data_IF_603894415059
#
_entry.id   IF_603894415059
#
_cell.length_a   1.000
_cell.length_b   1.000
_cell.length_c   1.000
_cell.angle_alpha   90.00
_cell.angle_beta   90.00
_cell.angle_gamma   90.00
#
_symmetry.space_group_name_H-M   'P 1'
#
loop_
_entity.id
_entity.type
_entity.pdbx_description
1 polymer ?
#
# COMPACT_ATOMS: atom_id res chain seq x y z
N UNK A 1 35.33 10.54 10.66
CA UNK A 1 34.95 11.73 10.35
C UNK A 1 33.39 11.97 10.27
N UNK A 2 32.43 12.33 10.32
CA UNK A 2 31.12 12.45 10.26
C UNK A 2 30.42 13.00 9.76
N UNK A 3 30.40 12.26 8.39
CA UNK A 3 29.31 12.78 7.37
C UNK A 3 28.10 12.97 8.28
N UNK A 4 27.60 14.59 7.97
CA UNK A 4 26.46 15.49 8.56
C UNK A 4 25.76 14.60 8.05
N UNK A 5 24.37 14.18 8.40
CA UNK A 5 23.23 13.20 7.84
C UNK A 5 22.48 14.33 7.21
N UNK A 6 22.51 14.35 5.88
CA UNK A 6 21.44 14.47 5.10
C UNK A 6 20.87 13.41 4.55
N UNK A 7 19.16 13.60 4.69
CA UNK A 7 18.98 12.31 4.07
C UNK A 7 19.38 12.38 2.76
N UNK A 8 19.72 10.97 2.00
CA UNK A 8 20.09 10.54 0.60
C UNK A 8 18.88 11.43 -0.21
N UNK A 9 19.37 12.14 -1.32
CA UNK A 9 18.33 12.79 -2.37
C UNK A 9 17.61 12.22 -3.23
N UNK A 10 16.31 11.36 -3.06
CA UNK A 10 15.61 10.47 -4.21
C UNK A 10 16.39 10.90 -5.27
N UNK A 11 16.95 9.69 -6.28
CA UNK A 11 17.67 9.72 -7.45
C UNK A 11 16.06 10.17 -8.31
N UNK A 12 16.81 11.24 -9.35
CA UNK A 12 15.47 11.20 -10.33
C UNK A 12 15.30 10.22 -11.56
N UNK A 13 14.30 10.52 -12.19
CA UNK A 13 13.77 8.94 -13.30
C UNK A 13 15.53 8.95 -14.46
N UNK A 14 15.48 10.08 -14.84
CA UNK A 14 16.43 9.76 -15.87
C UNK A 14 18.31 9.43 -15.42
N UNK A 15 18.18 9.75 -14.20
CA UNK A 15 19.46 8.83 -13.33
C UNK A 15 19.25 7.51 -13.56
N UNK A 16 18.28 7.36 -12.82
CA UNK A 16 17.95 5.44 -12.87
C UNK A 16 17.66 4.98 -14.06
N UNK A 17 16.76 5.62 -14.96
CA UNK A 17 16.92 5.38 -16.60
C UNK A 17 17.84 4.89 -16.70
N UNK A 18 19.30 5.82 -17.10
CA UNK A 18 20.45 5.67 -17.53
C UNK A 18 20.80 4.75 -16.82
N UNK A 19 21.09 4.50 -15.10
CA UNK A 19 22.26 3.37 -14.81
C UNK A 19 21.68 2.24 -14.63
N UNK A 20 20.07 2.08 -15.31
CA UNK A 20 19.70 0.67 -16.22
C UNK A 20 20.31 0.20 -17.10
N UNK A 21 20.36 1.04 -17.89
CA UNK A 21 20.48 1.05 -18.95
C UNK A 21 22.19 0.29 -19.44
N UNK A 22 22.68 1.02 -18.40
CA UNK A 22 24.49 0.64 -18.76
C UNK A 22 25.06 -0.35 -17.41
N UNK A 23 23.69 -1.13 -16.81
CA UNK A 23 24.18 -2.14 -16.29
C UNK A 23 23.99 -3.27 -16.66
N UNK A 24 25.23 -4.34 -16.03
CA UNK A 24 24.72 -5.88 -16.61
C UNK A 24 23.99 -6.61 -16.18
N UNK A 25 23.45 -6.27 -15.10
CA UNK A 25 22.65 -6.97 -13.74
C UNK A 25 21.96 -5.65 -12.86
N UNK A 26 20.74 -6.17 -12.67
CA UNK A 26 20.11 -5.01 -11.72
C UNK A 26 19.34 -5.92 -10.22
N UNK A 27 19.71 -5.31 -9.48
CA UNK A 27 19.13 -5.64 -7.60
C UNK A 27 17.89 -4.90 -7.25
N UNK A 28 16.62 -5.25 -7.90
CA UNK A 28 15.72 -4.49 -7.17
C UNK A 28 15.41 -4.86 -6.02
N UNK A 29 14.95 -3.90 -5.47
CA UNK A 29 14.58 -4.19 -3.60
C UNK A 29 13.96 -3.22 -3.23
N UNK A 30 12.67 -3.70 -2.54
CA UNK A 30 11.78 -2.80 -2.34
C UNK A 30 10.64 -2.94 -0.97
N UNK A 31 10.60 -1.60 -0.62
CA UNK A 31 9.65 -2.32 0.76
C UNK A 31 8.19 -3.00 0.70
N UNK A 32 8.09 -3.51 1.53
CA UNK A 32 6.68 -4.49 1.10
C UNK A 32 5.42 -3.55 1.41
N UNK A 33 4.62 -2.55 0.56
CA UNK A 33 3.64 -1.67 0.20
C UNK A 33 3.52 -1.97 -1.42
N UNK A 34 2.00 -1.80 -1.22
CA UNK A 34 1.86 -1.41 -2.93
C UNK A 34 2.73 -0.38 -3.89
N UNK A 35 2.99 0.47 -3.08
CA UNK A 35 3.58 1.78 -4.28
C UNK A 35 4.94 1.21 -4.53
N UNK A 36 5.73 0.75 -3.51
CA UNK A 36 7.16 0.42 -3.94
C UNK A 36 6.94 -0.72 -4.76
N UNK A 37 6.02 -1.80 -5.03
CA UNK A 37 6.03 -3.36 -5.58
C UNK A 37 5.40 -2.79 -6.75
N UNK A 38 4.52 -1.49 -7.09
CA UNK A 38 4.22 -1.10 -8.51
C UNK A 38 5.79 -0.24 -9.10
N UNK A 39 6.41 0.24 -8.52
CA UNK A 39 7.53 0.89 -8.94
C UNK A 39 8.89 -0.40 -9.36
N UNK A 40 8.75 -1.28 -8.66
CA UNK A 40 9.64 -2.66 -9.18
C UNK A 40 9.18 -3.12 -9.79
N UNK A 41 7.61 -3.26 -10.17
CA UNK A 41 7.02 -4.16 -11.53
C UNK A 41 7.40 -3.20 -12.58
N UNK A 42 7.35 -1.55 -12.95
CA UNK A 42 7.46 -1.12 -13.86
C UNK A 42 9.17 -1.47 -14.37
N UNK A 43 10.25 -1.48 -13.47
CA UNK A 43 11.13 -1.29 -13.58
C UNK A 43 12.08 -2.91 -14.06
N UNK A 44 11.14 -3.88 -13.50
CA UNK A 44 11.50 -5.15 -13.40
C UNK A 44 10.90 -5.77 -15.12
N UNK A 45 9.76 -4.94 -15.56
CA UNK A 45 9.58 -5.08 -17.00
C UNK A 45 9.92 -4.41 -18.34
N UNK A 46 10.71 -2.97 -17.69
CA UNK A 46 11.60 -2.62 -18.79
C UNK A 46 13.02 -3.29 -18.80
N UNK A 47 13.22 -4.09 -17.75
CA UNK A 47 14.42 -4.81 -17.68
C UNK A 47 14.27 -5.71 -18.74
N UNK A 48 13.21 -6.65 -18.44
CA UNK A 48 13.33 -7.60 -19.37
C UNK A 48 12.73 -6.90 -20.88
N UNK A 49 12.44 -6.59 -21.14
CA UNK A 49 12.08 -5.80 -22.48
C UNK A 49 13.52 -5.60 -22.94
N UNK A 50 14.65 -5.47 -21.85
CA UNK A 50 16.00 -4.86 -22.40
C UNK A 50 16.38 -5.94 -22.71
N UNK A 51 16.30 -6.86 -22.63
CA UNK A 51 17.23 -8.17 -22.19
C UNK A 51 18.33 -7.94 -21.10
N UNK A 52 17.93 -6.96 -19.95
CA UNK A 52 18.93 -7.33 -18.68
C UNK A 52 18.26 -8.22 -17.78
N UNK A 53 19.65 -8.30 -17.59
CA UNK A 53 19.43 -9.50 -16.10
C UNK A 53 18.81 -8.92 -14.89
N UNK A 54 18.23 -9.52 -14.07
CA UNK A 54 17.77 -8.58 -12.60
C UNK A 54 17.16 -10.07 -11.38
N UNK A 55 17.58 -9.66 -10.09
CA UNK A 55 16.95 -9.95 -8.93
C UNK A 55 16.16 -9.39 -8.04
N UNK A 56 14.98 -9.57 -8.08
CA UNK A 56 13.97 -8.38 -7.27
C UNK A 56 13.77 -8.88 -5.86
N UNK A 57 13.65 -8.47 -5.16
CA UNK A 57 12.93 -9.02 -3.46
C UNK A 57 12.46 -7.65 -2.95
N UNK A 58 11.41 -7.80 -1.99
CA UNK A 58 10.18 -7.07 -1.44
C UNK A 58 10.39 -7.70 -0.06
N UNK A 59 10.50 -6.61 0.91
CA UNK A 59 10.66 -7.24 2.51
C UNK A 59 9.95 -6.03 3.07
N UNK A 60 9.33 -5.66 4.26
CA UNK A 60 9.23 -4.77 4.94
C UNK A 60 10.02 -4.05 5.50
N UNK A 61 11.19 -3.98 6.38
CA UNK A 61 12.73 -3.48 6.34
C UNK A 61 13.37 -4.16 5.52
N UNK A 62 13.80 -3.41 3.97
CA UNK A 62 14.87 -4.35 3.15
C UNK A 62 16.04 -4.38 3.72
N UNK A 63 16.52 -5.48 3.73
CA UNK A 63 18.24 -6.35 3.87
C UNK A 63 19.22 -6.09 2.36
N UNK A 64 19.85 -4.42 2.79
CA UNK A 64 20.06 -4.02 1.30
C UNK A 64 22.12 -4.78 1.21
N UNK A 65 21.76 -5.47 -0.12
CA UNK A 65 23.44 -6.44 0.13
C UNK A 65 23.89 -5.92 -1.24
N UNK A 66 24.96 -4.85 -1.40
CA UNK A 66 25.21 -4.06 -2.80
C UNK A 66 26.91 -5.19 -2.72
N UNK A 67 26.83 -5.52 -4.28
CA UNK A 67 27.83 -6.82 -5.20
C UNK A 67 28.47 -6.31 -5.92
N UNK A 68 29.58 -6.15 -5.64
CA UNK A 68 30.67 -5.19 -6.92
C UNK A 68 30.42 -5.51 -8.39
N UNK A 69 30.23 -4.87 -9.06
CA UNK A 69 29.37 -5.20 -10.70
C UNK A 69 28.03 -5.08 -10.73
N UNK A 70 27.33 -5.20 -9.93
CA UNK A 70 25.68 -5.39 -9.94
C UNK A 70 24.92 -3.75 -9.74
N UNK A 71 23.98 -3.37 -10.63
CA UNK A 71 23.40 -1.99 -10.28
C UNK A 71 22.28 -2.41 -9.05
N UNK A 72 22.76 -1.99 -7.72
CA UNK A 72 21.55 -1.79 -6.79
C UNK A 72 20.62 -0.72 -6.29
N UNK A 73 19.46 -1.23 -6.51
CA UNK A 73 18.33 -0.07 -6.61
C UNK A 73 17.56 -0.47 -5.35
N UNK A 74 17.13 0.56 -4.60
CA UNK A 74 16.52 0.88 -3.26
C UNK A 74 15.21 1.47 -3.76
N UNK A 75 14.12 0.92 -3.29
CA UNK A 75 12.42 1.59 -3.46
C UNK A 75 11.97 1.31 -2.41
N UNK A 76 11.63 2.62 -1.91
CA UNK A 76 10.91 2.91 -0.18
C UNK A 76 12.04 3.41 1.19
N UNK A 77 12.88 2.73 0.67
CA UNK A 77 13.95 2.87 2.09
C UNK A 77 15.21 3.57 1.72
N UNK A 78 15.49 4.61 2.71
CA UNK A 78 16.62 4.91 2.36
C UNK A 78 17.87 4.10 3.17
N UNK A 79 18.65 3.68 2.30
CA UNK A 79 19.84 2.38 2.47
C UNK A 79 20.99 2.70 1.50
N UNK A 80 22.00 2.21 1.57
CA UNK A 80 23.49 2.27 0.82
C UNK A 80 23.05 1.39 -0.15
N UNK A 81 22.65 1.70 -1.19
CA UNK A 81 22.38 1.23 -2.64
C UNK A 81 23.06 2.34 -3.44
N UNK A 82 23.33 2.01 -5.09
CA UNK A 82 23.56 2.69 -5.77
C UNK A 82 22.78 3.52 -6.04
N UNK A 83 21.62 3.83 -6.12
CA UNK A 83 20.38 4.35 -6.25
C UNK A 83 19.49 4.15 -5.45
N UNK A 84 18.73 4.84 -4.42
CA UNK A 84 17.68 4.87 -3.74
C UNK A 84 16.34 5.94 -4.26
N UNK A 85 15.43 4.69 -4.20
CA UNK A 85 13.92 6.21 -4.17
C UNK A 85 13.15 6.17 -3.08
N UNK A 86 13.41 7.48 -2.42
CA UNK A 86 12.21 7.76 -1.67
C UNK A 86 11.31 8.46 -1.52
N UNK A 87 11.12 9.77 -2.68
CA UNK A 87 10.26 10.18 -3.04
C UNK A 87 9.11 9.74 -3.17
N UNK A 88 7.83 9.73 -2.83
CA UNK A 88 6.19 9.27 -2.79
C UNK A 88 6.03 10.17 -4.12
N UNK A 89 5.08 9.58 -4.83
CA UNK A 89 4.95 8.06 -4.98
C UNK A 89 5.89 7.74 -5.87
N UNK A 90 6.80 6.02 -5.53
CA UNK A 90 7.82 5.61 -6.14
C UNK A 90 7.53 5.36 -7.46
N UNK A 91 5.93 4.65 -7.31
CA UNK A 91 5.64 4.53 -8.48
C UNK A 91 5.48 5.59 -10.11
N UNK A 92 5.05 6.84 -9.97
CA UNK A 92 5.27 7.75 -10.98
C UNK A 92 6.77 8.04 -11.09
N UNK A 93 7.78 7.88 -10.83
CA UNK A 93 9.44 8.05 -10.80
C UNK A 93 10.04 6.94 -11.65
N UNK A 94 9.13 5.70 -11.03
CA UNK A 94 9.36 4.31 -12.13
C UNK A 94 8.64 4.38 -13.51
N UNK A 95 7.58 4.28 -13.38
CA UNK A 95 7.02 4.50 -14.49
C UNK A 95 7.85 5.52 -15.47
N UNK A 96 8.24 6.94 -15.47
CA UNK A 96 9.35 7.40 -16.44
C UNK A 96 10.60 7.19 -16.54
N UNK A 97 10.90 6.54 -15.63
CA UNK A 97 12.14 5.93 -15.83
C UNK A 97 12.03 4.66 -16.86
N UNK A 98 11.49 3.68 -16.43
CA UNK A 98 10.65 2.59 -17.54
C UNK A 98 10.56 3.52 -18.97
N UNK A 99 9.80 3.98 -18.68
CA UNK A 99 9.26 5.05 -20.57
C UNK A 99 10.61 5.18 -21.15
N UNK A 100 11.70 5.74 -20.21
CA UNK A 100 13.00 5.94 -20.96
C UNK A 100 14.02 5.09 -21.02
N UNK A 101 13.86 3.53 -20.37
CA UNK A 101 14.67 2.76 -20.67
C UNK A 101 14.28 1.84 -21.79
N UNK A 102 12.98 2.33 -22.25
CA UNK A 102 12.82 2.12 -24.03
C UNK A 102 11.43 0.76 -23.69
N UNK A 103 10.66 0.64 -22.45
CA UNK A 103 8.78 0.24 -23.19
C UNK A 103 8.03 1.31 -22.62
N UNK A 104 6.74 1.24 -22.99
CA UNK A 104 5.67 1.63 -22.89
C UNK A 104 5.08 1.07 -21.32
N UNK A 105 5.65 1.95 -20.69
CA UNK A 105 4.95 1.61 -19.06
C UNK A 105 3.58 1.67 -18.69
N UNK A 106 3.32 1.27 -17.57
CA UNK A 106 1.50 0.72 -17.96
C UNK A 106 1.48 1.90 -16.10
N UNK A 107 0.69 3.01 -16.97
CA UNK A 107 -0.27 4.30 -16.05
C UNK A 107 -1.31 3.57 -15.16
N UNK A 108 -1.82 2.55 -15.24
CA UNK A 108 -2.81 2.26 -14.38
C UNK A 108 -2.37 1.46 -13.36
N UNK A 109 -1.47 0.86 -13.64
CA UNK A 109 -0.02 -0.18 -12.20
C UNK A 109 0.32 1.37 -11.36
N UNK A 110 1.04 2.28 -12.47
CA UNK A 110 1.74 2.92 -11.25
C UNK A 110 0.66 3.79 -10.82
N UNK A 111 -0.76 4.01 -11.41
CA UNK A 111 -1.41 5.35 -10.27
C UNK A 111 -2.03 4.54 -9.25
N UNK A 112 -1.94 3.01 -9.40
CA UNK A 112 -2.73 2.21 -8.51
C UNK A 112 -1.48 2.09 -7.70
N UNK A 113 -0.16 2.17 -7.48
CA UNK A 113 0.64 2.12 -6.52
C UNK A 113 0.90 3.79 -5.71
N UNK A 114 0.46 4.97 -6.71
CA UNK A 114 0.44 5.74 -6.57
C UNK A 114 -0.91 5.87 -5.72
N UNK A 115 -1.74 5.10 -5.53
CA UNK A 115 -3.53 5.06 -4.60
C UNK A 115 -2.68 4.25 -3.31
N UNK A 116 -1.96 3.24 -3.41
CA UNK A 116 -1.56 2.68 -2.40
C UNK A 116 -0.85 3.35 -1.40
N UNK A 117 0.04 4.38 -2.33
CA UNK A 117 0.82 5.35 -0.68
C UNK A 117 0.10 6.33 -0.55
N UNK A 118 -1.29 6.33 -1.24
CA UNK A 118 -2.05 6.99 0.05
C UNK A 118 -2.82 8.21 -0.72
N UNK A 119 -2.26 8.58 -2.23
CA UNK A 119 -2.84 9.58 -2.77
C UNK A 119 -4.54 9.31 -3.32
N UNK A 120 -4.68 10.51 -3.67
CA UNK A 120 -6.35 10.03 -4.02
C UNK A 120 -6.52 10.78 -5.69
N UNK A 121 -6.96 9.53 -6.61
CA UNK A 121 -7.01 9.68 -7.93
C UNK A 121 -7.63 10.84 -8.53
N UNK A 122 -7.39 12.00 -9.29
CA UNK A 122 -7.60 13.11 -9.66
C UNK A 122 -6.04 14.20 -10.28
N UNK A 123 -6.86 15.04 -10.67
CA UNK A 123 -5.96 16.31 -11.64
C UNK A 123 -4.21 16.70 -11.01
N UNK A 124 -4.44 16.35 -9.28
CA UNK A 124 -3.28 16.81 -8.79
C UNK A 124 -1.97 15.59 -8.81
N UNK A 125 -3.06 14.13 -8.88
CA UNK A 125 -2.03 13.10 -8.76
C UNK A 125 -1.53 12.70 -9.81
N UNK A 126 -0.05 12.35 -9.48
CA UNK A 126 1.01 12.09 -10.98
C UNK A 126 0.05 11.05 -11.23
N UNK A 127 0.56 10.51 -12.49
CA UNK A 127 0.19 9.94 -13.22
C UNK A 127 -1.43 9.85 -14.03
N UNK A 128 -2.31 10.28 -13.40
CA UNK A 128 -3.50 10.98 -13.44
C UNK A 128 -3.99 11.10 -14.92
N UNK A 129 -3.58 12.16 -15.83
CA UNK A 129 -4.07 11.97 -17.33
C UNK A 129 -3.35 11.21 -17.89
N UNK A 130 -2.18 10.67 -17.52
CA UNK A 130 -1.29 9.70 -18.60
C UNK A 130 -2.93 8.29 -18.31
N UNK A 131 -3.24 8.19 -17.29
CA UNK A 131 -4.09 7.33 -17.20
C UNK A 131 -5.72 7.26 -17.49
N UNK A 132 -6.26 8.78 -17.90
CA UNK A 132 -7.36 9.06 -17.79
C UNK A 132 -8.23 8.66 -19.26
N UNK A 133 -7.51 7.95 -20.11
CA UNK A 133 -8.16 7.56 -21.17
C UNK A 133 -8.33 6.22 -21.23
N UNK A 134 -8.08 5.30 -20.09
CA UNK A 134 -8.32 4.18 -19.74
C UNK A 134 -9.31 3.89 -18.32
N UNK A 135 -9.94 5.21 -18.12
CA UNK A 135 -10.74 5.15 -17.03
C UNK A 135 -11.94 5.61 -17.17
N UNK A 136 -12.71 4.90 -16.64
CA UNK A 136 -14.43 5.63 -16.09
C UNK A 136 -14.55 5.73 -14.61
N UNK A 137 -15.06 6.96 -14.23
CA UNK A 137 -15.81 7.56 -13.23
C UNK A 137 -17.02 6.48 -12.98
N UNK A 138 -16.97 6.20 -11.73
CA UNK A 138 -18.97 6.19 -11.87
C UNK A 138 -19.03 5.65 -9.81
N UNK A 139 -20.53 5.75 -9.57
CA UNK A 139 -21.01 5.39 -8.92
C UNK A 139 -20.51 4.48 -8.22
N UNK A 140 -20.69 4.36 -6.48
CA UNK A 140 -20.10 3.02 -6.26
C UNK A 140 -18.64 2.77 -4.88
N UNK A 141 -17.96 1.72 -5.29
CA UNK A 141 -17.13 1.16 -3.93
C UNK A 141 -15.77 0.91 -4.93
N UNK A 142 -14.67 1.30 -4.48
CA UNK A 142 -13.43 0.96 -4.82
C UNK A 142 -13.09 -0.46 -4.55
N UNK A 143 -13.32 -1.46 -5.32
CA UNK A 143 -13.14 -2.85 -4.69
C UNK A 143 -12.54 -3.99 -6.40
N UNK A 144 -11.94 -4.57 -5.95
CA UNK A 144 -10.71 -5.36 -6.64
C UNK A 144 -11.80 -6.30 -7.50
N UNK A 145 -13.22 -6.55 -7.38
CA UNK A 145 -13.78 -7.31 -7.60
C UNK A 145 -15.55 -6.96 -8.57
N UNK A 146 -16.19 -7.35 -9.30
CA UNK A 146 -17.56 -6.75 -10.19
C UNK A 146 -18.10 -7.85 -10.38
N UNK A 147 -19.63 -7.55 -10.47
CA UNK A 147 -20.62 -8.98 -10.36
C UNK A 147 -21.66 -8.50 -9.79
N UNK A 148 -22.46 -9.42 -9.11
CA UNK A 148 -23.37 -9.18 -8.65
C UNK A 148 -23.29 -8.77 -6.97
N UNK A 149 -24.59 -9.28 -6.49
CA UNK A 149 -24.39 -8.44 -4.77
C UNK A 149 -23.84 -9.37 -3.83
N UNK A 150 -23.66 -10.64 -4.71
CA UNK A 150 -22.43 -11.45 -3.92
C UNK A 150 -20.90 -10.58 -3.37
N UNK A 151 -20.45 -10.72 -5.47
CA UNK A 151 -19.41 -9.96 -5.41
C UNK A 151 -19.32 -8.49 -4.73
N UNK A 152 -20.46 -7.87 -4.27
CA UNK A 152 -20.11 -6.49 -3.75
C UNK A 152 -19.85 -6.61 -2.62
N UNK A 153 -20.84 -7.58 -1.48
CA UNK A 153 -20.72 -8.30 -0.35
C UNK A 153 -19.17 -8.73 -0.07
N UNK A 154 -18.57 -9.71 -1.14
CA UNK A 154 -17.13 -10.04 -1.01
C UNK A 154 -16.33 -8.52 -1.22
N UNK A 155 -16.34 -7.59 -1.67
CA UNK A 155 -15.74 -6.55 -1.84
C UNK A 155 -15.82 -6.18 -0.62
N UNK A 156 -16.56 -5.15 0.17
CA UNK A 156 -16.97 -5.00 1.12
C UNK A 156 -16.72 -5.45 2.11
N UNK A 157 -16.29 -6.62 2.48
CA UNK A 157 -15.78 -7.43 3.44
C UNK A 157 -14.79 -7.50 3.63
N UNK A 158 -14.10 -7.43 2.75
CA UNK A 158 -12.62 -7.59 2.47
C UNK A 158 -11.93 -6.17 2.27
N UNK A 159 -12.36 -5.08 1.77
CA UNK A 159 -11.40 -3.78 1.78
C UNK A 159 -11.22 -3.31 2.49
N UNK A 160 -9.53 -3.23 2.40
CA UNK A 160 -8.65 -2.24 3.55
C UNK A 160 -8.50 -0.87 3.42
N UNK A 161 -9.57 -0.76 2.27
CA UNK A 161 -9.76 0.74 2.28
C UNK A 161 -10.14 1.40 3.13
N UNK A 162 -11.28 0.79 3.89
CA UNK A 162 -12.61 1.09 4.92
C UNK A 162 -12.45 0.40 6.06
N UNK A 163 -12.92 0.55 7.28
CA UNK A 163 -13.36 -0.18 8.48
C UNK A 163 -14.62 0.06 9.21
N UNK A 164 -15.25 -0.89 9.21
CA UNK A 164 -16.75 -0.42 10.23
C UNK A 164 -16.82 -1.94 10.55
N UNK A 165 -18.46 -2.01 10.85
CA UNK A 165 -18.91 -3.13 11.41
C UNK A 165 -19.14 -4.12 10.48
N UNK A 166 -19.06 -3.89 8.89
CA UNK A 166 -19.39 -5.21 7.95
C UNK A 166 -17.94 -5.76 7.43
N UNK A 167 -16.84 -5.39 8.24
CA UNK A 167 -15.53 -5.51 7.84
C UNK A 167 -15.26 -6.55 8.01
N UNK A 168 -14.89 -7.73 7.62
CA UNK A 168 -14.47 -9.09 7.81
C UNK A 168 -15.76 -9.56 8.50
N UNK A 169 -17.27 -9.32 8.15
CA UNK A 169 -18.56 -9.49 8.70
C UNK A 169 -19.68 -9.62 7.49
N UNK A 170 -19.74 -10.86 7.14
CA UNK A 170 -20.14 -11.31 5.76
C UNK A 170 -21.52 -11.06 6.53
N UNK A 171 -22.00 -11.81 6.79
CA UNK A 171 -23.55 -11.48 7.40
C UNK A 171 -24.05 -9.74 7.48
N UNK A 172 -23.16 -8.90 8.16
CA UNK A 172 -23.51 -7.46 8.11
C UNK A 172 -23.29 -6.78 7.15
N UNK A 173 -22.52 -7.28 6.13
CA UNK A 173 -22.16 -6.86 4.56
C UNK A 173 -23.07 -7.12 3.85
N UNK A 174 -23.71 -8.57 4.01
CA UNK A 174 -24.71 -8.99 3.01
C UNK A 174 -26.32 -8.03 3.55
N UNK A 175 -26.39 -8.16 4.41
CA UNK A 175 -27.82 -7.03 5.39
C UNK A 175 -27.33 -5.85 4.86
N UNK A 176 -26.39 -4.75 4.97
CA UNK A 176 -26.42 -3.68 4.97
C UNK A 176 -26.85 -3.69 3.13
N UNK A 177 -26.14 -4.55 2.09
CA UNK A 177 -26.69 -4.51 0.69
C UNK A 177 -27.79 -4.73 0.57
N UNK A 178 -28.58 -5.83 1.14
CA UNK A 178 -29.73 -6.15 0.83
C UNK A 178 -30.55 -5.22 1.35
N UNK A 179 -30.14 -4.57 2.12
CA UNK A 179 -31.10 -3.37 3.05
C UNK A 179 -32.09 -2.50 1.47
N UNK A 180 -31.34 -2.49 0.53
CA UNK A 180 -31.65 -1.73 -0.34
C UNK A 180 -32.80 -2.25 -0.99
N UNK A 181 -33.37 -3.18 -1.47
CA UNK A 181 -34.06 -4.35 -2.01
C UNK A 181 -34.24 -3.85 -3.50
N UNK A 182 -33.11 -4.25 -4.25
CA UNK A 182 -32.52 -3.58 -5.32
C UNK A 182 -32.69 -4.83 -6.57
N UNK A 183 -33.20 -5.13 -7.31
CA UNK A 183 -33.19 -6.05 -8.78
C UNK A 183 -31.59 -5.85 -9.59
N UNK A 184 -31.37 -5.15 -9.45
CA UNK A 184 -30.17 -5.28 -10.13
C UNK A 184 -28.99 -3.86 -9.71
N UNK A 185 -27.90 -4.27 -9.68
CA UNK A 185 -26.53 -2.90 -9.20
C UNK A 185 -26.58 -1.81 -10.65
N UNK A 186 -28.15 -0.97 -10.64
CA UNK A 186 -27.39 0.30 -11.35
C UNK A 186 -26.88 1.25 -10.68
N UNK A 187 -26.46 2.19 -10.86
CA UNK A 187 -25.73 3.58 -10.65
C UNK A 187 -26.78 4.30 -9.58
N UNK A 188 -27.81 3.87 -9.38
CA UNK A 188 -28.12 4.62 -8.44
C UNK A 188 -28.10 4.12 -7.03
N UNK A 189 -28.35 2.55 -7.45
CA UNK A 189 -27.76 1.50 -6.29
C UNK A 189 -26.47 1.32 -5.90
N UNK A 190 -25.70 1.35 -6.61
CA UNK A 190 -24.43 1.77 -6.24
C UNK A 190 -24.33 2.94 -5.47
N UNK A 191 -24.75 4.28 -5.87
CA UNK A 191 -24.77 5.05 -5.07
C UNK A 191 -25.29 5.37 -3.90
N UNK A 192 -26.29 4.56 -3.37
CA UNK A 192 -27.22 4.75 -2.29
C UNK A 192 -26.54 3.04 -1.15
N UNK A 193 -25.98 2.06 -2.11
CA UNK A 193 -24.73 1.03 -1.05
C UNK A 193 -23.37 2.12 -0.76
N UNK A 194 -22.71 3.02 -1.35
CA UNK A 194 -22.01 3.78 -1.11
C UNK A 194 -22.28 4.73 0.16
N UNK A 195 -23.25 5.54 -0.04
CA UNK A 195 -23.69 6.72 1.00
C UNK A 195 -23.84 5.61 2.39
N UNK A 196 -24.24 4.39 2.26
CA UNK A 196 -24.73 3.68 3.35
C UNK A 196 -23.34 3.02 4.03
N UNK A 197 -22.74 2.85 3.41
CA UNK A 197 -20.82 2.30 3.61
C UNK A 197 -20.43 3.58 4.35
N UNK A 198 -20.40 4.78 3.47
CA UNK A 198 -19.65 5.95 3.52
C UNK A 198 -20.25 6.59 5.61
N UNK A 199 -21.80 6.15 5.30
CA UNK A 199 -22.44 6.87 6.68
C UNK A 199 -22.17 6.19 7.81
N UNK A 200 -21.74 4.32 7.93
CA UNK A 200 -21.56 3.49 8.91
C UNK A 200 -19.83 3.25 9.27
N UNK A 201 -18.76 4.15 7.99
CA UNK A 201 -17.79 4.20 8.63
C UNK A 201 -17.48 5.52 9.09
N UNK A 202 -18.35 6.41 9.29
CA UNK A 202 -17.45 7.83 10.20
C UNK A 202 -18.96 7.41 11.36
N UNK A 203 -19.73 6.71 11.72
CA UNK A 203 -20.16 6.49 12.79
C UNK A 203 -19.34 6.40 13.79
N UNK A 204 -19.10 6.91 15.11
CA UNK A 204 -18.74 7.34 16.26
C UNK A 204 -17.00 7.13 15.74
N UNK A 205 -15.94 7.64 14.46
CA UNK A 205 -15.58 7.51 14.35
C UNK A 205 -14.21 9.11 14.29
N UNK A 206 -13.25 9.45 14.32
CA UNK A 206 -12.67 10.62 14.32
C UNK A 206 -13.19 11.45 13.07
N UNK A 207 -12.76 12.37 13.60
CA UNK A 207 -12.98 13.81 12.55
C UNK A 207 -12.76 13.43 11.03
N UNK A 208 -11.22 12.99 11.03
CA UNK A 208 -10.79 12.53 9.64
C UNK A 208 -11.38 11.36 9.01
N UNK A 209 -11.90 10.55 9.75
CA UNK A 209 -12.11 9.46 8.88
C UNK A 209 -13.37 9.71 7.87
N UNK A 210 -13.77 10.75 7.85
CA UNK A 210 -14.75 11.32 6.46
C UNK A 210 -13.67 11.54 5.52
N UNK A 211 -12.45 12.08 5.55
CA UNK A 211 -11.28 12.09 4.31
C UNK A 211 -10.98 10.90 3.99
N UNK A 212 -10.79 9.27 5.17
CA UNK A 212 -10.52 8.65 4.58
C UNK A 212 -11.25 7.77 3.82
N UNK A 213 -12.46 8.02 4.08
CA UNK A 213 -13.59 7.32 3.48
C UNK A 213 -13.76 7.30 2.09
N UNK A 214 -13.26 8.91 1.71
CA UNK A 214 -13.09 8.57 0.32
C UNK A 214 -12.62 8.11 -0.93
N UNK A 215 -11.87 7.44 0.11
CA UNK A 215 -10.84 6.53 -0.90
C UNK A 215 -11.37 5.44 -1.29
N UNK A 216 -12.81 4.83 -0.73
CA UNK A 216 -13.48 3.72 -1.22
C UNK A 216 -14.56 4.52 -2.00
N UNK A 217 -15.14 5.80 -2.03
CA UNK A 217 -15.74 5.60 -2.97
C UNK A 217 -15.71 6.51 -4.24
N UNK A 218 -16.95 6.72 -5.25
CA UNK A 218 -16.85 6.90 -6.84
C UNK A 218 -15.65 6.56 -6.95
N UNK A 219 -15.15 5.68 -7.61
CA UNK A 219 -14.23 4.89 -8.28
C UNK A 219 -13.77 5.23 -9.64
N UNK A 220 -12.50 5.26 -9.95
CA UNK A 220 -11.97 5.22 -11.22
C UNK A 220 -11.93 3.37 -11.43
N UNK A 221 -12.75 3.32 -12.48
CA UNK A 221 -13.22 1.66 -13.05
C UNK A 221 -11.81 1.64 -14.17
N UNK A 222 -11.20 0.70 -14.33
CA UNK A 222 -10.36 0.27 -15.60
C UNK A 222 -9.20 -0.33 -14.65
N UNK A 223 -8.35 -1.28 -15.49
CA UNK A 223 -7.55 -1.77 -14.67
C UNK A 223 -7.45 -3.14 -14.68
N UNK A 224 -6.77 -4.50 -13.90
CA UNK A 224 -7.23 -5.76 -13.84
C UNK A 224 -8.03 -6.21 -12.49
N UNK A 225 -8.05 -5.28 -11.62
CA UNK A 225 -8.95 -5.67 -10.77
C UNK A 225 -9.66 -4.57 -10.37
N UNK A 226 -11.08 -4.21 -11.99
CA UNK A 226 -12.30 -3.52 -11.72
C UNK A 226 -12.09 -2.07 -11.24
N UNK A 227 -11.11 -1.51 -10.45
CA UNK A 227 -11.31 -0.50 -9.70
C UNK A 227 -9.72 0.38 -9.50
N UNK A 228 -9.28 1.32 -9.86
CA UNK A 228 -7.70 1.69 -9.17
C UNK A 228 -7.45 1.22 -7.75
N UNK A 229 -8.53 2.00 -6.76
CA UNK A 229 -8.65 1.91 -5.93
C UNK A 229 -8.42 0.29 -5.22
N UNK A 230 -9.40 -0.76 -5.67
CA UNK A 230 -9.05 -2.17 -5.97
C UNK A 230 -7.91 -2.73 -5.79
N UNK A 231 -7.25 -2.03 -7.43
CA UNK A 231 -5.60 -2.45 -7.67
C UNK A 231 -4.91 -2.72 -6.58
N UNK A 232 -4.53 -1.14 -5.86
CA UNK A 232 -4.13 -0.93 -5.01
C UNK A 232 -4.00 -1.67 -3.33
N UNK A 233 -5.00 -1.98 -3.46
CA UNK A 233 -5.36 -3.00 -2.18
C UNK A 233 -5.04 -4.46 -2.36
N UNK A 234 -4.60 -5.11 -3.38
CA UNK A 234 -4.49 -6.38 -3.89
C UNK A 234 -2.86 -6.23 -3.95
N UNK A 235 -2.28 -5.29 -4.38
CA UNK A 235 -0.99 -4.99 -4.65
C UNK A 235 -0.16 -4.71 -2.90
N UNK A 236 -0.90 -4.24 -2.08
CA UNK A 236 -0.53 -3.81 -0.75
C UNK A 236 -0.89 -5.03 -0.03
N UNK A 237 -1.90 -5.81 -0.16
CA UNK A 237 -2.03 -7.21 0.25
C UNK A 237 -1.04 -8.07 0.04
N UNK A 238 -0.49 -8.40 -1.85
CA UNK A 238 0.51 -8.80 -2.10
C UNK A 238 1.98 -8.63 -1.45
N UNK A 239 2.38 -7.40 -1.52
CA UNK A 239 3.57 -6.94 -1.10
C UNK A 239 3.65 -7.50 0.28
N UNK A 240 2.74 -7.40 0.95
CA UNK A 240 2.89 -8.00 2.74
C UNK A 240 3.05 -9.33 2.96
N UNK A 241 2.16 -10.23 2.39
CA UNK A 241 1.91 -11.67 2.63
C UNK A 241 2.49 -12.36 1.78
N UNK A 242 2.77 -12.46 0.42
CA UNK A 242 3.06 -12.87 -0.69
C UNK A 242 3.81 -12.20 -1.70
N UNK A 243 5.07 -11.60 -0.64
CA UNK A 243 5.40 -10.72 -2.01
C UNK A 243 6.34 -10.84 -3.86
N UNK A 244 6.47 -12.59 -3.71
CA UNK A 244 6.84 -13.06 -4.76
C UNK A 244 5.75 -13.43 -5.68
N UNK A 245 4.72 -13.77 -5.49
CA UNK A 245 2.90 -13.38 -6.18
C UNK A 245 2.89 -11.93 -6.50
N UNK A 246 3.34 -10.79 -5.53
CA UNK A 246 3.21 -9.95 -5.73
C UNK A 246 4.20 -8.97 -7.21
N UNK A 247 4.93 -9.45 -7.20
CA UNK A 247 6.41 -9.47 -7.85
C UNK A 247 5.80 -9.71 -9.21
N UNK A 248 5.73 -11.14 -9.31
CA UNK A 248 4.85 -11.48 -10.26
C UNK A 248 3.86 -10.61 -11.12
N UNK A 249 2.64 -10.45 -10.08
CA UNK A 249 1.51 -9.61 -10.70
C UNK A 249 1.89 -8.78 -11.23
N UNK A 250 2.92 -7.96 -10.27
CA UNK A 250 2.64 -6.62 -10.82
C UNK A 250 3.94 -6.84 -12.44
N UNK A 251 4.69 -7.48 -12.76
CA UNK A 251 5.52 -7.62 -14.23
C UNK A 251 4.63 -8.04 -15.02
N UNK A 252 3.60 -8.76 -14.59
CA UNK A 252 2.72 -9.43 -15.95
C UNK A 252 1.46 -8.30 -16.27
N UNK A 253 1.31 -7.06 -15.14
CA UNK A 253 0.15 -6.36 -15.53
C UNK A 253 1.26 -5.15 -16.08
N UNK A 254 2.47 -4.56 -16.22
CA UNK A 254 3.11 -3.63 -16.83
C UNK A 254 3.41 -4.32 -18.13
N UNK A 255 3.40 -5.21 -18.50
CA UNK A 255 3.56 -6.21 -19.61
C UNK A 255 2.76 -6.00 -20.72
N UNK A 256 1.26 -6.10 -20.06
CA UNK A 256 0.05 -6.89 -21.09
C UNK A 256 -1.29 -5.62 -20.74
N UNK A 257 -1.95 -5.66 -21.65
CA UNK A 257 -3.16 -5.19 -21.35
C UNK A 257 -3.88 -6.00 -21.15
N UNK A 258 -3.28 -7.63 -20.88
CA UNK A 258 -4.53 -8.80 -20.43
C UNK A 258 -4.34 -8.87 -19.12
N UNK A 259 -5.51 -9.82 -18.66
CA UNK A 259 -5.47 -10.37 -17.32
C UNK A 259 -4.41 -11.13 -16.62
N UNK A 260 -3.94 -10.53 -15.43
CA UNK A 260 -2.90 -11.16 -14.82
C UNK A 260 -2.56 -12.64 -14.80
N UNK A 261 -1.64 -13.30 -14.81
CA UNK A 261 -1.49 -15.34 -14.77
C UNK A 261 -2.63 -15.35 -13.24
N UNK A 262 -2.23 -14.61 -12.52
CA UNK A 262 -1.71 -14.90 -11.12
C UNK A 262 -3.35 -14.32 -10.19
N UNK A 263 -4.13 -13.34 -11.23
CA UNK A 263 -5.07 -12.59 -10.55
C UNK A 263 -6.08 -13.48 -9.06
N UNK A 264 -6.32 -14.53 -9.43
CA UNK A 264 -7.56 -15.55 -8.47
C UNK A 264 -5.87 -15.45 -7.04
N UNK A 265 -5.06 -15.98 -7.07
CA UNK A 265 -4.32 -15.92 -6.52
C UNK A 265 -3.74 -14.61 -5.35
N UNK A 266 -3.72 -13.46 -6.30
CA UNK A 266 -3.91 -12.65 -6.02
C UNK A 266 -4.84 -11.71 -4.75
N UNK A 267 -6.14 -12.27 -5.44
CA UNK A 267 -7.53 -12.25 -4.77
C UNK A 267 -7.67 -12.84 -3.41
N UNK A 268 -7.03 -13.69 -3.76
CA UNK A 268 -7.27 -14.71 -2.39
C UNK A 268 -6.27 -13.99 -1.15
N UNK A 269 -5.26 -13.76 -1.56
CA UNK A 269 -4.61 -12.88 -0.84
C UNK A 269 -4.71 -11.77 -0.09
N UNK A 270 -5.41 -11.34 -0.97
CA UNK A 270 -6.21 -9.92 -0.70
C UNK A 270 -7.51 -10.25 0.75
N UNK A 271 -8.28 -11.21 0.55
CA UNK A 271 -9.01 -11.68 1.25
C UNK A 271 -8.29 -12.00 2.77
N UNK A 272 -7.36 -12.78 2.79
CA UNK A 272 -7.00 -13.34 3.80
C UNK A 272 -5.76 -12.30 4.35
N UNK A 273 -5.85 -11.20 3.86
CA UNK A 273 -5.11 -10.16 4.32
C UNK A 273 -6.15 -9.32 5.55
N UNK A 274 -6.68 -9.07 4.51
CA UNK A 274 -8.04 -8.10 4.85
C UNK A 274 -8.68 -8.64 6.33
N UNK A 275 -9.09 -9.71 5.86
CA UNK A 275 -9.83 -10.81 7.20
C UNK A 275 -8.33 -10.74 8.42
N UNK A 276 -7.53 -11.07 8.00
CA UNK A 276 -6.31 -10.37 9.88
C UNK A 276 -6.89 -8.91 10.20
N UNK A 277 -6.35 -8.28 9.45
CA UNK A 277 -6.62 -7.00 9.38
C UNK A 277 -7.24 -6.55 10.29
N UNK A 278 -8.82 -6.76 9.70
CA UNK A 278 -9.90 -6.32 10.42
C UNK A 278 -10.17 -7.11 11.56
N UNK A 279 -10.01 -8.62 11.54
CA UNK A 279 -9.60 -9.40 12.94
C UNK A 279 -8.72 -8.97 14.17
N UNK A 280 -7.68 -8.60 13.81
CA UNK A 280 -6.37 -7.96 14.35
C UNK A 280 -6.76 -6.86 15.33
N UNK A 281 -7.51 -5.78 14.00
CA UNK A 281 -7.81 -4.34 14.86
C UNK A 281 -9.08 -4.76 15.90
N UNK A 282 -10.13 -5.35 15.88
CA UNK A 282 -11.36 -5.48 16.52
C UNK A 282 -10.47 -6.34 18.25
N UNK A 283 -9.92 -7.62 17.27
CA UNK A 283 -9.30 -8.46 18.74
C UNK A 283 -8.66 -7.85 19.16
N UNK A 284 -7.65 -6.57 19.13
CA UNK A 284 -6.26 -6.19 19.58
C UNK A 284 -6.54 -5.51 20.84
N UNK A 285 -5.82 -5.62 21.94
CA UNK A 285 -5.94 -4.77 22.97
C UNK A 285 -5.18 -3.23 22.84
N UNK A 286 -6.07 -2.28 23.10
CA UNK A 286 -6.18 -0.95 22.98
C UNK A 286 -5.52 0.02 23.76
N UNK A 287 -4.23 0.79 23.61
CA UNK A 287 -4.44 1.64 24.41
C UNK A 287 -4.58 3.31 23.95
N UNK A 288 -4.43 4.42 24.79
CA UNK A 288 -4.50 5.34 24.35
C UNK A 288 -3.58 6.31 25.53
N UNK A 289 -2.62 7.13 24.21
CA UNK A 289 -1.92 7.91 25.38
C UNK A 289 -1.86 9.50 24.18
N UNK A 290 -1.53 10.78 24.96
CA UNK A 290 -1.60 11.85 24.20
C UNK A 290 -0.02 11.93 22.92
N UNK A 291 -1.25 11.74 21.58
CA UNK A 291 -0.48 11.85 20.29
C UNK A 291 -0.37 10.79 20.21
N UNK A 292 -0.56 9.62 20.59
CA UNK A 292 -0.23 7.94 20.33
C UNK A 292 -1.26 6.78 20.20
N UNK A 293 -2.13 6.46 19.93
CA UNK A 293 -2.61 5.23 19.52
C UNK A 293 -2.10 4.00 19.50
N UNK A 294 -2.47 2.82 20.27
CA UNK A 294 -1.65 1.95 20.51
C UNK A 294 -2.95 0.78 20.24
N UNK A 295 -2.18 -0.39 19.28
CA UNK A 295 -3.13 -1.61 19.16
C UNK A 295 -1.92 -2.84 19.04
N UNK A 296 -2.17 -3.82 20.26
CA UNK A 296 -1.20 -4.81 20.26
C UNK A 296 -2.05 -5.69 19.48
N UNK A 297 -1.63 -6.50 18.95
CA UNK A 297 -2.55 -7.47 18.51
C UNK A 297 -1.28 -8.82 18.32
N UNK A 298 -2.16 -10.16 18.24
CA UNK A 298 -1.75 -11.40 18.16
C UNK A 298 -1.57 -12.10 16.79
N UNK A 299 -0.64 -12.86 16.49
CA UNK A 299 -0.89 -13.72 15.36
C UNK A 299 -0.71 -13.30 14.25
N UNK A 300 -0.74 -13.39 13.11
CA UNK A 300 -0.15 -12.96 11.57
C UNK A 300 -0.73 -11.80 11.38
N UNK A 301 -1.78 -10.64 12.05
CA UNK A 301 -1.94 -9.25 11.63
C UNK A 301 -1.43 -8.48 11.00
N UNK A 302 -1.30 -8.01 9.50
CA UNK A 302 -0.91 -7.35 9.02
C UNK A 302 -0.85 -5.96 9.64
N UNK A 303 0.75 -5.13 10.92
CA UNK A 303 0.64 -4.51 11.49
C UNK A 303 0.52 -3.00 10.73
N UNK A 304 1.39 -2.92 9.54
CA UNK A 304 1.09 -1.41 9.20
C UNK A 304 -0.37 -2.01 8.22
N UNK A 305 -1.40 -2.77 7.97
CA UNK A 305 -2.53 -2.47 7.56
C UNK A 305 -3.44 -1.59 8.85
N UNK A 306 -3.24 -2.48 10.13
CA UNK A 306 -3.74 -2.71 11.67
C UNK A 306 -3.45 -0.88 11.77
N UNK A 307 -2.18 -0.66 11.64
CA UNK A 307 -1.81 0.59 12.49
C UNK A 307 -2.44 2.06 11.12
N UNK A 308 -2.33 1.46 9.88
CA UNK A 308 -3.67 2.24 9.35
C UNK A 308 -4.78 2.70 9.43
N UNK A 309 -5.13 1.19 9.87
CA UNK A 309 -6.89 1.32 9.87
C UNK A 309 -7.11 1.91 11.24
N UNK A 310 -6.18 2.04 12.30
CA UNK A 310 -6.63 2.02 13.72
C UNK A 310 -6.15 3.81 13.61
N UNK A 311 -5.64 4.23 12.80
CA UNK A 311 -5.29 5.56 12.69
C UNK A 311 -6.35 6.15 12.07
N UNK A 312 -6.74 5.62 10.40
CA UNK A 312 -8.24 6.32 9.93
C UNK A 312 -9.07 6.04 10.70
N UNK A 313 -9.59 5.16 11.30
CA UNK A 313 -10.87 5.23 11.92
C UNK A 313 -10.99 4.78 13.57
N UNK A 314 -10.26 4.64 14.22
CA UNK A 314 -10.31 4.34 15.87
C UNK A 314 -9.56 5.39 16.28
N UNK A 315 -8.90 5.82 16.08
CA UNK A 315 -7.86 6.88 16.34
C UNK A 315 -8.50 8.31 16.91
N UNK A 316 -8.68 9.02 17.83
CA UNK A 316 -8.54 10.57 17.81
C UNK A 316 -7.08 10.77 17.36
N UNK A 317 -6.03 10.29 18.09
CA UNK A 317 -4.80 10.97 17.96
C UNK A 317 -4.07 10.96 16.71
N UNK A 318 -3.00 12.00 16.39
CA UNK A 318 -2.66 11.69 14.70
C UNK A 318 -1.57 10.30 14.41
N UNK A 319 -0.82 9.95 15.70
CA UNK A 319 -0.63 8.78 15.43
C UNK A 319 -0.76 7.35 15.64
N UNK A 320 -0.62 6.15 15.02
CA UNK A 320 -1.15 5.05 15.95
C UNK A 320 -0.02 3.99 15.52
N UNK A 321 0.26 3.18 16.32
CA UNK A 321 1.53 2.14 16.63
C UNK A 321 0.69 0.57 16.77
N UNK A 322 0.77 0.06 15.57
CA UNK A 322 0.50 -1.65 15.84
C UNK A 322 1.74 -2.30 16.13
N UNK A 323 1.98 -3.21 17.18
CA UNK A 323 2.81 -4.15 17.76
C UNK A 323 2.32 -5.83 17.69
N UNK A 324 3.50 -6.33 17.32
CA UNK A 324 3.13 -8.03 17.57
C UNK A 324 4.89 -8.04 17.83
N UNK A 325 4.71 -9.34 19.41
CA UNK A 325 5.69 -9.66 19.79
C UNK A 325 7.25 -8.89 19.82
N UNK A 326 7.75 -8.92 18.16
CA UNK A 326 8.82 -8.64 18.18
C UNK A 326 8.88 -7.41 16.83
N UNK A 327 7.85 -6.50 16.52
CA UNK A 327 7.38 -5.75 15.18
C UNK A 327 6.85 -4.95 15.51
N UNK A 328 6.94 -3.64 15.31
CA UNK A 328 6.07 -2.50 15.05
C UNK A 328 5.87 -1.42 13.38
N UNK A 329 4.80 -1.31 13.52
CA UNK A 329 4.44 -0.76 12.62
C UNK A 329 3.51 0.94 12.84
N UNK A 330 3.88 1.90 12.21
CA UNK A 330 3.24 3.22 12.60
C UNK A 330 2.53 3.66 11.31
N UNK A 331 1.63 4.49 11.90
CA UNK A 331 1.23 5.76 10.61
C UNK A 331 0.56 6.51 11.71
N UNK A 332 0.72 7.66 10.22
CA UNK A 332 0.79 9.13 10.72
C UNK A 332 1.30 9.75 10.60
N UNK A 333 1.41 11.34 10.27
CA UNK A 333 2.38 11.99 10.12
C UNK A 333 3.34 11.37 10.93
N UNK A 334 4.85 12.16 9.88
CA UNK A 334 6.23 11.79 10.52
C UNK A 334 6.74 10.12 11.08
N UNK A 335 5.30 9.46 10.55
CA UNK A 335 5.69 8.04 10.91
C UNK A 335 7.19 7.34 11.27
N UNK A 336 7.97 7.48 9.44
CA UNK A 336 8.79 6.78 8.93
C UNK A 336 9.74 7.49 10.07
N UNK A 337 9.94 8.97 10.35
CA UNK A 337 10.64 9.64 11.18
C UNK A 337 11.07 9.04 11.95
N UNK A 338 9.77 8.71 13.10
CA UNK A 338 9.64 8.08 14.57
C UNK A 338 10.06 7.33 14.71
N UNK A 339 9.79 5.87 13.54
CA UNK A 339 10.38 4.70 13.33
C UNK A 339 11.98 4.87 13.17
N UNK A 340 12.44 5.36 12.43
CA UNK A 340 14.41 5.51 12.35
C UNK A 340 14.45 5.71 13.85
N UNK A 341 14.21 6.97 14.02
CA UNK A 341 14.75 7.70 15.26
C UNK A 341 14.83 6.40 16.70
N UNK A 342 13.43 5.61 16.59
CA UNK A 342 13.24 4.50 18.14
C UNK A 342 14.12 3.61 17.43
N UNK A 343 14.74 3.29 16.50
CA UNK A 343 15.48 1.76 15.71
C UNK A 343 16.92 2.55 16.07
N UNK A 344 17.55 3.30 15.75
CA UNK A 344 18.44 3.81 16.23
C UNK A 344 18.94 3.83 17.70
N UNK A 345 18.14 4.41 18.43
CA UNK A 345 18.23 4.34 19.82
C UNK A 345 17.80 3.33 20.56
N UNK A 346 17.34 1.80 20.38
CA UNK A 346 17.13 1.16 20.32
C UNK A 346 18.14 -0.18 19.95
N UNK A 347 18.84 0.25 19.14
CA UNK A 347 19.56 -0.51 18.04
C UNK A 347 18.59 -1.46 17.40
N UNK A 348 17.57 -1.45 16.48
CA UNK A 348 16.31 -2.57 16.00
C UNK A 348 16.55 -1.57 14.57
N UNK A 349 16.59 -2.58 13.93
CA UNK A 349 16.34 -2.24 12.17
C UNK A 349 15.29 -1.37 11.82
N UNK A 350 15.16 -0.41 11.91
CA UNK A 350 14.01 0.30 11.52
C UNK A 350 14.00 1.11 9.73
N UNK A 351 12.87 1.54 9.16
CA UNK A 351 12.44 2.09 7.94
C UNK A 351 11.22 2.67 7.91
N UNK A 352 11.02 3.78 7.06
CA UNK A 352 10.08 4.39 6.34
C UNK A 352 9.78 5.36 6.10
N UNK A 353 8.61 5.83 5.33
CA UNK A 353 8.13 6.92 4.95
C UNK A 353 7.37 8.38 5.22
N UNK A 354 6.90 9.27 4.85
CA UNK A 354 6.16 10.27 5.20
C UNK A 354 5.50 9.36 6.32
N UNK A 355 4.20 9.07 5.79
CA UNK A 355 3.10 8.22 6.75
C UNK A 355 2.86 6.94 7.11
N UNK A 356 4.21 6.11 7.04
CA UNK A 356 4.07 4.75 7.49
C UNK A 356 5.36 4.77 7.93
N UNK A 357 6.02 4.28 9.38
CA UNK A 357 7.20 3.38 9.56
C UNK A 357 7.21 1.89 10.17
N UNK A 358 7.86 1.09 10.42
CA UNK A 358 7.90 0.04 10.63
C UNK A 358 9.41 -0.50 11.34
N UNK A 359 9.70 -1.31 12.24
CA UNK A 359 10.61 -1.84 13.55
C UNK A 359 10.44 -2.78 13.60
N UNK A 360 11.49 -3.47 13.52
CA UNK A 360 11.87 -5.28 13.51
C UNK A 360 13.02 -5.27 14.64
N UNK A 361 13.05 -6.17 15.16
CA UNK A 361 13.23 -6.71 17.11
C UNK A 361 13.39 -5.53 18.07
N UNK A 362 11.90 -5.35 18.17
CA UNK A 362 11.61 -4.24 19.01
C UNK A 362 10.47 -5.21 20.11
N UNK A 363 10.23 -5.12 21.10
CA UNK A 363 9.56 -5.76 21.69
C UNK A 363 8.05 -4.52 22.04
N UNK A 364 6.96 -5.34 21.61
CA UNK A 364 5.98 -4.15 22.49
C UNK A 364 5.53 -3.03 23.10
N UNK A 365 6.73 -3.87 24.61
CA UNK A 365 6.87 -2.94 25.56
C UNK A 365 8.00 -1.43 25.78
N UNK A 366 8.82 -1.99 24.90
CA UNK A 366 9.45 -0.98 24.27
C UNK A 366 9.31 -0.35 23.44
N UNK A 367 8.78 -0.80 22.32
CA UNK A 367 7.72 0.09 21.05
C UNK A 367 6.91 1.10 21.55
N UNK A 368 5.90 0.82 22.63
CA UNK A 368 4.99 1.58 22.95
C UNK A 368 5.81 3.21 23.86
N UNK A 369 6.98 2.08 24.50
CA UNK A 369 7.31 3.38 25.43
C UNK A 369 8.55 4.73 25.00
N UNK A 370 9.00 3.93 24.19
CA UNK A 370 10.17 4.89 22.77
C UNK A 370 9.15 5.35 21.79
N UNK A 371 8.56 4.90 21.35
CA UNK A 371 7.41 5.77 20.54
C UNK A 371 6.58 6.88 20.83
N UNK A 372 6.19 6.71 22.37
CA UNK A 372 5.68 7.58 22.97
C UNK A 372 6.73 8.86 23.56
N UNK A 373 7.70 8.50 23.93
CA UNK A 373 8.86 9.83 23.74
C UNK A 373 9.56 10.01 22.68
N UNK A 374 8.82 9.90 21.29
CA UNK A 374 9.54 10.04 20.41
C UNK A 374 8.24 10.80 19.86
N UNK A 375 7.57 10.85 20.17
CA UNK A 375 6.12 11.72 19.97
C UNK A 375 5.66 12.71 20.70
#
# INVERSE_FOLDING_TARGET
>A
MTASGRPAQSAPAESLAAACRDADFVRLQATADGDALAALGQLAAALRATDTPFHASVRTVPDITVTEGDLTVCLGADADADITLTDEPLSATAYTAAGDIGTDADAILALAGAVAAGYTPGENTPLYEPATAKLDRRPGLAVPVDGDTETLVDGLVHSTLVHADFSAARDTAAALVGSLDAETLDSETHRRIASAVALRAIEDAPAHAAERVERVLRPHVGGPFTTVGGYADVLDACARRRPGLGVALAIDAARTDEEPSHADEALATWRDHATAAHTGLRAGETARHSGLFVVRVEGTAPLGTVARLAQAFQSPESLALAVDGERAALSGEHAGEHARRVGEQVEATATGRTTTGYIEGIDAATAETEVRRAV
#
